data_IF_115185507593
#
_entry.id   IF_115185507593
#
_cell.length_a   1.000
_cell.length_b   1.000
_cell.length_c   1.000
_cell.angle_alpha   90.00
_cell.angle_beta   90.00
_cell.angle_gamma   90.00
#
_symmetry.space_group_name_H-M   'P 1'
#
loop_
_entity.id
_entity.type
_entity.pdbx_description
1 polymer ?
#
# COMPACT_ATOMS: atom_id res chain seq x y z
N UNK A 1 -26.95 30.94 -26.37
CA UNK A 1 -25.48 30.51 -25.43
C UNK A 1 -24.83 31.75 -24.56
N UNK A 2 -25.15 31.68 -23.11
CA UNK A 2 -24.41 32.69 -22.49
C UNK A 2 -23.51 32.70 -21.82
N UNK A 3 -22.51 33.58 -21.73
CA UNK A 3 -21.34 33.72 -21.05
C UNK A 3 -20.87 32.77 -19.95
N UNK A 4 -22.15 32.87 -18.70
CA UNK A 4 -22.19 32.07 -17.96
C UNK A 4 -21.90 30.23 -18.14
N UNK A 5 -22.54 29.90 -19.14
CA UNK A 5 -22.64 28.81 -19.66
C UNK A 5 -20.82 27.81 -20.04
N UNK A 6 -20.52 28.62 -21.27
CA UNK A 6 -19.18 29.09 -21.75
C UNK A 6 -17.74 29.06 -20.67
N UNK A 7 -17.62 29.97 -19.55
CA UNK A 7 -17.15 29.93 -18.35
C UNK A 7 -17.18 28.23 -17.11
N UNK A 8 -18.50 28.04 -17.01
CA UNK A 8 -18.60 26.76 -16.49
C UNK A 8 -18.23 25.32 -17.41
N UNK A 9 -18.40 25.02 -18.71
CA UNK A 9 -17.64 24.28 -19.74
C UNK A 9 -16.01 24.44 -19.63
N UNK A 10 -15.56 25.54 -19.72
CA UNK A 10 -13.92 25.89 -19.80
C UNK A 10 -13.77 25.50 -18.31
N UNK A 11 -14.03 25.65 -17.15
CA UNK A 11 -13.47 25.12 -16.22
C UNK A 11 -13.44 23.25 -15.81
N UNK A 12 -14.65 22.92 -16.29
CA UNK A 12 -15.07 21.70 -16.43
C UNK A 12 -14.25 20.78 -17.41
N UNK A 13 -13.87 21.05 -18.70
CA UNK A 13 -12.83 20.89 -19.35
C UNK A 13 -11.19 20.85 -18.90
N UNK A 14 -11.25 22.09 -18.59
CA UNK A 14 -9.65 22.24 -17.67
C UNK A 14 -9.46 21.22 -16.22
N UNK A 15 -10.60 21.54 -15.40
CA UNK A 15 -10.46 20.38 -14.41
C UNK A 15 -10.30 18.54 -14.70
N UNK A 16 -11.30 18.72 -15.88
CA UNK A 16 -10.85 16.57 -16.30
C UNK A 16 -9.59 16.76 -16.99
N UNK A 17 -8.86 17.65 -17.89
CA UNK A 17 -7.43 17.76 -18.41
C UNK A 17 -6.55 17.41 -17.73
N UNK A 18 -6.56 18.30 -16.03
CA UNK A 18 -5.66 18.24 -14.90
C UNK A 18 -5.80 16.21 -13.99
N UNK A 19 -7.13 16.19 -14.38
CA UNK A 19 -7.31 14.96 -13.38
C UNK A 19 -6.63 13.57 -14.28
N UNK A 20 -6.55 13.71 -15.83
CA UNK A 20 -6.40 12.94 -16.80
C UNK A 20 -4.76 12.59 -16.25
N UNK A 21 -3.92 14.00 -16.57
CA UNK A 21 -2.84 14.42 -16.29
C UNK A 21 -2.10 13.64 -15.10
N UNK A 22 -2.36 14.08 -13.87
CA UNK A 22 -2.92 13.53 -12.51
C UNK A 22 -2.53 11.87 -12.86
N UNK A 23 -3.73 11.10 -13.30
CA UNK A 23 -4.07 9.75 -13.60
C UNK A 23 -2.55 9.21 -14.38
N UNK A 24 -2.19 9.65 -15.82
CA UNK A 24 -0.84 9.30 -16.08
C UNK A 24 0.07 9.52 -14.85
N UNK A 25 0.13 10.56 -14.71
CA UNK A 25 1.75 10.30 -13.07
C UNK A 25 1.65 9.45 -12.17
N UNK A 26 0.17 8.81 -12.19
CA UNK A 26 0.10 7.54 -10.96
C UNK A 26 0.79 6.27 -12.04
N UNK A 27 0.58 6.06 -13.35
CA UNK A 27 0.43 5.09 -13.66
C UNK A 27 1.74 4.59 -14.52
N UNK A 28 2.21 6.30 -14.76
CA UNK A 28 3.80 6.18 -15.23
C UNK A 28 4.85 5.19 -14.00
N UNK A 29 5.06 5.26 -12.99
CA UNK A 29 5.53 4.20 -12.18
C UNK A 29 5.40 2.74 -11.96
N UNK A 30 4.17 2.39 -13.11
CA UNK A 30 3.23 1.31 -12.33
C UNK A 30 4.72 -0.05 -12.67
N UNK A 31 5.25 -0.34 -13.89
CA UNK A 31 5.65 -0.90 -13.85
C UNK A 31 6.61 -1.28 -13.12
N UNK A 32 7.48 -0.44 -12.30
CA UNK A 32 8.70 -0.02 -11.45
C UNK A 32 8.31 -0.71 -9.82
N UNK A 33 6.64 -0.14 -9.95
CA UNK A 33 5.86 -0.47 -8.51
C UNK A 33 6.32 -2.08 -8.46
N UNK A 34 5.65 -2.45 -9.53
CA UNK A 34 5.24 -3.76 -9.77
C UNK A 34 6.14 -4.52 -9.41
N UNK A 35 7.52 -4.29 -10.23
CA UNK A 35 8.59 -4.87 -9.49
C UNK A 35 9.41 -4.68 -8.36
N UNK A 36 9.02 -3.92 -8.02
CA UNK A 36 9.49 -3.39 -6.45
C UNK A 36 8.72 -4.34 -5.62
N UNK A 37 7.51 -4.98 -5.76
CA UNK A 37 6.35 -5.63 -5.47
C UNK A 37 6.73 -7.10 -5.49
N UNK A 38 7.08 -7.59 -6.22
CA UNK A 38 7.74 -8.38 -7.05
C UNK A 38 9.12 -8.95 -5.98
N UNK A 39 9.82 -7.96 -5.84
CA UNK A 39 11.19 -8.47 -5.28
C UNK A 39 11.06 -8.17 -3.89
N UNK A 40 10.65 -7.36 -3.03
CA UNK A 40 10.13 -7.68 -1.97
C UNK A 40 9.46 -8.30 -1.32
N UNK A 41 8.74 -8.93 -2.16
CA UNK A 41 7.68 -10.42 -1.31
C UNK A 41 8.61 -11.45 -1.57
N UNK A 42 9.20 -11.45 -2.17
CA UNK A 42 10.24 -12.81 -2.53
C UNK A 42 11.70 -12.69 -1.37
N UNK A 43 11.89 -11.73 -1.38
CA UNK A 43 12.97 -11.02 -0.02
C UNK A 43 12.15 -11.70 1.10
N UNK A 44 10.61 -10.91 1.23
CA UNK A 44 9.63 -11.57 2.29
C UNK A 44 9.50 -13.12 2.53
N UNK A 45 8.99 -13.74 1.71
CA UNK A 45 9.26 -15.41 1.14
C UNK A 45 10.45 -15.91 1.59
N UNK A 46 11.93 -15.78 1.66
CA UNK A 46 12.92 -16.11 1.77
C UNK A 46 12.97 -15.98 3.38
N UNK A 47 12.67 -14.59 3.84
CA UNK A 47 13.24 -14.49 5.51
C UNK A 47 12.30 -14.97 5.62
N UNK A 48 11.33 -14.99 5.78
CA UNK A 48 10.15 -16.06 6.36
C UNK A 48 10.04 -17.59 6.54
N UNK A 49 10.70 -17.96 5.26
CA UNK A 49 10.13 -19.44 5.08
C UNK A 49 10.78 -20.67 6.41
N UNK A 50 11.20 -20.56 7.09
CA UNK A 50 11.58 -21.21 8.10
C UNK A 50 11.20 -20.91 9.26
N UNK A 51 10.02 -19.71 9.28
CA UNK A 51 9.41 -19.37 10.33
C UNK A 51 8.03 -19.47 10.62
N UNK A 52 7.44 -18.98 9.69
CA UNK A 52 6.44 -19.18 8.71
C UNK A 52 5.79 -20.14 8.28
N UNK A 53 4.03 -20.44 8.63
CA UNK A 53 3.30 -21.19 7.91
C UNK A 53 3.88 -21.21 6.36
N UNK A 54 4.31 -22.26 5.85
CA UNK A 54 4.68 -22.66 4.20
C UNK A 54 2.88 -22.48 3.38
N UNK A 55 1.73 -22.61 4.04
CA UNK A 55 0.28 -22.37 3.04
C UNK A 55 0.31 -20.89 3.03
N UNK A 56 0.22 -20.37 4.67
CA UNK A 56 0.00 -18.70 4.83
C UNK A 56 0.65 -18.13 3.65
N UNK A 57 2.02 -18.44 3.70
CA UNK A 57 3.15 -17.60 2.67
C UNK A 57 2.52 -18.27 1.24
N UNK A 58 2.58 -19.62 0.65
CA UNK A 58 2.50 -19.62 -0.14
C UNK A 58 0.99 -18.84 -1.17
N UNK A 59 -0.07 -19.06 0.09
CA UNK A 59 -1.46 -18.53 -0.17
C UNK A 59 -1.27 -16.82 -0.83
N UNK A 60 -0.57 -15.74 0.20
CA UNK A 60 -0.79 -15.24 0.45
C UNK A 60 0.75 -14.17 -1.13
N UNK A 61 1.54 -15.29 -1.10
CA UNK A 61 2.09 -15.04 -2.56
C UNK A 61 1.85 -15.06 -3.72
N UNK A 62 0.64 -15.91 -3.50
CA UNK A 62 -0.50 -16.40 -4.92
C UNK A 62 -1.74 -14.49 -5.23
N UNK A 63 -1.76 -14.30 -3.79
CA UNK A 63 -2.69 -12.61 -3.83
C UNK A 63 -1.41 -11.79 -4.58
N UNK A 64 -0.56 -11.90 -3.70
CA UNK A 64 0.59 -10.88 -4.33
C UNK A 64 0.91 -10.93 -6.18
N UNK A 65 1.10 -12.04 -6.60
CA UNK A 65 1.49 -12.18 -7.67
C UNK A 65 0.05 -11.90 -9.16
N UNK A 66 -1.46 -12.37 -8.51
CA UNK A 66 -2.43 -11.71 -8.76
C UNK A 66 -2.58 -10.22 -9.10
N UNK A 67 -2.03 -9.32 -7.74
CA UNK A 67 -2.20 -8.00 -7.32
C UNK A 67 -1.31 -7.41 -8.82
N UNK A 68 0.21 -8.14 -9.00
CA UNK A 68 1.06 -7.71 -9.67
C UNK A 68 0.65 -7.93 -11.07
N UNK A 69 0.25 -9.37 -11.42
CA UNK A 69 -0.89 -8.95 -12.42
C UNK A 69 -1.97 -8.35 -13.09
N UNK A 70 -2.67 -7.91 -12.00
CA UNK A 70 -3.37 -6.76 -12.06
C UNK A 70 -2.86 -5.08 -12.30
N UNK A 71 -2.09 -4.89 -12.29
CA UNK A 71 -1.08 -4.05 -12.03
C UNK A 71 -0.72 -3.82 -13.75
N UNK A 72 0.34 -4.71 -14.02
CA UNK A 72 0.58 -5.00 -15.36
C UNK A 72 -0.85 -4.52 -16.53
N UNK A 73 -1.49 -5.83 -16.25
CA UNK A 73 -3.02 -5.87 -17.51
C UNK A 73 -3.37 -4.71 -16.97
N UNK A 74 -3.44 -3.99 -16.41
CA UNK A 74 -4.38 -2.49 -16.07
C UNK A 74 -3.78 -1.36 -16.51
N UNK A 75 -2.29 -1.42 -16.69
CA UNK A 75 -1.22 -0.60 -17.01
C UNK A 75 -1.54 -0.78 -18.67
N UNK A 76 -0.91 -1.90 -19.02
CA UNK A 76 -1.69 -1.85 -20.92
C UNK A 76 -2.45 -1.65 -21.14
N UNK A 77 -3.81 -1.83 -20.70
CA UNK A 77 -4.80 -1.57 -20.67
C UNK A 77 -4.79 0.22 -21.26
N UNK A 78 -4.46 0.84 -19.96
CA UNK A 78 -4.74 2.40 -20.13
C UNK A 78 -3.94 2.62 -20.61
N UNK A 79 -2.13 2.08 -21.23
CA UNK A 79 -1.71 2.24 -22.30
C UNK A 79 -2.33 2.63 -23.25
N UNK A 80 -3.43 1.79 -23.85
CA UNK A 80 -3.86 1.58 -25.18
C UNK A 80 -4.78 2.61 -25.14
N UNK A 81 -5.99 2.46 -23.94
CA UNK A 81 -7.48 3.25 -24.35
C UNK A 81 -6.49 4.94 -24.02
N UNK A 82 -5.28 5.05 -23.38
CA UNK A 82 -4.93 6.75 -23.05
C UNK A 82 -4.95 7.86 -24.27
N UNK A 83 -5.13 6.72 -25.46
CA UNK A 83 -4.93 7.66 -26.72
C UNK A 83 -6.37 8.60 -27.06
N UNK A 84 -7.08 8.18 -26.06
CA UNK A 84 -8.61 8.26 -26.56
C UNK A 84 -9.26 9.14 -25.56
N UNK A 85 -8.76 9.49 -24.31
CA UNK A 85 -8.76 10.56 -23.71
C UNK A 85 -11.06 9.91 -22.87
N UNK A 86 -11.52 8.90 -23.10
CA UNK A 86 -12.42 8.28 -23.06
C UNK A 86 -13.01 8.20 -21.74
N UNK A 87 -12.45 7.93 -21.00
CA UNK A 87 -13.08 7.23 -19.55
C UNK A 87 -11.74 7.46 -18.14
N UNK A 88 -11.37 8.66 -18.02
CA UNK A 88 -10.68 9.06 -16.85
C UNK A 88 -11.22 8.79 -15.22
N UNK A 89 -12.78 8.21 -15.42
CA UNK A 89 -13.06 8.00 -14.35
C UNK A 89 -13.05 6.64 -13.77
N UNK A 90 -13.60 6.09 -15.26
CA UNK A 90 -13.21 4.59 -14.87
C UNK A 90 -11.52 3.67 -14.89
N UNK A 91 -10.55 4.62 -15.19
CA UNK A 91 -9.26 4.02 -15.19
C UNK A 91 -8.36 4.38 -13.45
N UNK A 92 -9.35 5.55 -13.09
CA UNK A 92 -9.36 5.95 -11.38
C UNK A 92 -9.64 5.44 -10.85
N UNK A 93 -10.77 4.63 -10.99
CA UNK A 93 -11.22 3.66 -9.66
C UNK A 93 -10.45 2.88 -10.17
N UNK A 94 -10.03 2.09 -11.07
CA UNK A 94 -9.14 0.75 -11.36
C UNK A 94 -8.01 0.85 -10.38
N UNK A 95 -7.75 2.01 -10.54
CA UNK A 95 -6.28 2.61 -10.25
C UNK A 95 -6.10 1.79 -8.50
N UNK A 96 -7.14 3.10 -7.67
CA UNK A 96 -7.40 2.95 -6.76
C UNK A 96 -7.79 1.69 -5.81
N UNK A 97 -8.13 0.82 -6.67
CA UNK A 97 -9.13 -0.71 -6.15
C UNK A 97 -7.78 -1.11 -6.06
N UNK A 98 -6.59 -1.42 -7.28
CA UNK A 98 -5.66 -1.81 -7.15
C UNK A 98 -4.35 -1.68 -6.34
N UNK A 99 -4.60 -0.14 -5.75
CA UNK A 99 -4.00 0.32 -4.67
C UNK A 99 -4.16 -0.46 -3.17
N UNK A 100 -5.61 -0.26 -3.01
CA UNK A 100 -6.48 -0.49 -2.11
C UNK A 100 -5.91 -1.96 -1.87
N UNK A 101 -6.38 -2.97 -2.74
CA UNK A 101 -5.88 -4.40 -2.50
C UNK A 101 -4.40 -5.01 -2.24
N UNK A 102 -3.63 -3.68 -3.00
CA UNK A 102 -1.75 -4.06 -2.35
C UNK A 102 -2.06 -3.31 -1.02
N UNK A 103 -2.16 -2.05 -0.47
CA UNK A 103 -2.17 -2.10 1.01
C UNK A 103 -2.76 -3.07 1.86
N UNK A 104 -3.89 -3.83 0.85
CA UNK A 104 -4.52 -5.02 2.52
C UNK A 104 -3.43 -6.11 2.49
N UNK A 105 -3.01 -6.61 0.64
CA UNK A 105 -2.19 -7.80 1.11
C UNK A 105 -1.20 -7.49 1.71
N UNK A 106 -0.14 -5.89 1.52
CA UNK A 106 0.51 -5.88 2.86
C UNK A 106 0.49 -5.27 3.88
N UNK A 107 -0.56 -5.13 4.35
CA UNK A 107 -0.97 -5.01 5.50
C UNK A 107 -1.04 -6.35 6.70
N UNK A 108 -2.14 -7.13 5.73
CA UNK A 108 -2.22 -8.75 6.28
C UNK A 108 -0.42 -9.02 6.45
N UNK A 109 0.77 -9.35 5.72
CA UNK A 109 2.12 -9.51 6.01
C UNK A 109 2.28 -9.42 7.20
N UNK A 110 1.95 -8.21 7.87
CA UNK A 110 1.98 -7.55 9.49
C UNK A 110 1.35 -8.35 10.24
N UNK A 111 0.14 -8.85 10.05
CA UNK A 111 -0.31 -9.77 10.94
C UNK A 111 0.10 -11.50 11.04
N UNK A 112 -0.10 -11.69 9.50
CA UNK A 112 0.26 -13.70 9.56
C UNK A 112 2.13 -13.46 9.53
N UNK A 113 2.51 -12.69 9.67
CA UNK A 113 4.54 -13.35 9.55
C UNK A 113 5.10 -12.51 10.57
N UNK A 114 4.04 -12.16 11.82
CA UNK A 114 4.67 -11.19 12.71
C UNK A 114 5.19 -12.61 13.39
N UNK A 115 6.97 -12.26 13.88
CA UNK A 115 7.34 -13.46 14.61
C UNK A 115 7.18 -13.18 15.77
N UNK A 116 6.48 -13.60 17.13
CA UNK A 116 6.23 -13.86 18.13
C UNK A 116 7.40 -14.21 18.83
N UNK A 117 8.37 -13.18 19.50
CA UNK A 117 9.58 -13.36 20.46
C UNK A 117 11.06 -13.24 19.25
N UNK A 118 10.84 -13.35 18.07
CA UNK A 118 11.92 -12.57 17.37
C UNK A 118 12.20 -11.35 16.77
N UNK A 119 12.92 -10.50 17.65
CA UNK A 119 12.92 -9.37 17.50
C UNK A 119 13.53 -9.45 16.59
N UNK A 120 14.84 -9.85 15.56
CA UNK A 120 15.26 -9.70 14.46
C UNK A 120 14.21 -9.65 13.37
N UNK A 121 13.69 -10.64 13.09
CA UNK A 121 12.55 -10.67 11.69
C UNK A 121 11.69 -9.69 12.01
N UNK A 122 10.61 -9.67 13.55
CA UNK A 122 10.29 -7.89 13.42
C UNK A 122 10.40 -7.12 12.55
N UNK A 123 11.99 -6.39 13.20
CA UNK A 123 12.95 -5.17 13.06
C UNK A 123 13.00 -5.27 11.75
N UNK A 124 13.62 -6.64 10.60
CA UNK A 124 12.89 -6.52 9.36
C UNK A 124 11.87 -6.48 8.75
N UNK A 125 10.90 -6.85 9.32
CA UNK A 125 9.05 -6.81 8.47
C UNK A 125 8.92 -5.21 8.58
N UNK A 126 8.99 -4.71 9.99
CA UNK A 126 9.63 -3.28 9.71
C UNK A 126 9.88 -2.40 9.27
N UNK A 127 10.99 -2.47 8.63
CA UNK A 127 11.93 -2.14 8.06
C UNK A 127 11.52 -2.13 6.73
N UNK A 128 11.29 -3.33 6.43
CA UNK A 128 10.45 -3.41 4.75
C UNK A 128 9.14 -2.63 4.98
N UNK A 129 8.08 -2.90 5.39
CA UNK A 129 7.07 -1.91 5.78
C UNK A 129 6.74 -0.63 5.78
N UNK A 130 8.37 0.42 6.39
CA UNK A 130 8.41 1.36 6.20
C UNK A 130 9.15 2.07 5.14
N UNK A 131 9.72 1.06 4.42
CA UNK A 131 10.17 1.49 2.96
C UNK A 131 9.55 1.30 2.27
N UNK A 132 8.25 0.26 2.31
CA UNK A 132 7.44 0.79 1.34
C UNK A 132 6.45 2.06 1.39
N UNK A 133 5.76 2.08 3.13
CA UNK A 133 4.93 3.21 2.89
C UNK A 133 5.79 4.49 2.56
N UNK A 134 7.40 4.95 2.61
CA UNK A 134 7.92 5.56 2.00
C UNK A 134 7.96 6.00 0.35
N UNK A 135 8.01 4.72 -0.21
CA UNK A 135 8.07 4.45 -1.73
C UNK A 135 6.81 5.09 -2.31
N UNK A 136 5.59 4.41 -1.45
CA UNK A 136 4.06 4.83 -1.68
C UNK A 136 3.55 6.55 -1.65
N UNK A 137 4.16 7.08 -0.43
CA UNK A 137 4.46 8.32 -0.14
C UNK A 137 4.81 9.10 -1.55
N UNK A 138 5.65 8.78 -2.50
CA UNK A 138 6.24 9.46 -3.77
C UNK A 138 5.63 9.28 -4.70
N UNK A 139 5.50 7.96 -4.80
CA UNK A 139 4.61 7.19 -5.87
C UNK A 139 3.27 7.27 -6.51
N UNK A 140 2.34 7.55 -5.03
CA UNK A 140 0.86 8.25 -4.84
C UNK A 140 0.59 9.61 -4.93
N UNK A 141 1.60 10.11 -4.91
CA UNK A 141 2.09 11.73 -4.19
C UNK A 141 0.81 12.74 -5.33
N UNK A 142 1.05 12.18 -6.52
CA UNK A 142 -0.09 13.55 -7.41
C UNK A 142 -1.79 12.92 -6.89
N UNK A 143 -2.40 11.95 -6.00
CA UNK A 143 -3.52 12.06 -4.78
C UNK A 143 -3.06 11.55 -4.39
N UNK A 144 -3.27 12.85 -3.13
CA UNK A 144 -3.59 12.60 -1.75
C UNK A 144 -4.40 11.26 -1.44
N UNK A 145 -5.50 11.50 -1.53
CA UNK A 145 -6.61 10.56 -1.41
C UNK A 145 -6.43 9.30 -1.60
N UNK A 146 -5.12 9.23 -2.56
CA UNK A 146 -5.11 7.60 -2.75
C UNK A 146 -3.89 7.23 -2.15
N UNK A 147 -3.09 7.84 -1.00
CA UNK A 147 -2.31 7.99 -0.22
C UNK A 147 -2.09 7.42 0.94
N UNK A 148 -3.31 8.23 1.71
CA UNK A 148 -4.10 7.65 2.79
C UNK A 148 -4.28 7.05 3.84
N UNK A 149 -5.72 6.42 2.31
CA UNK A 149 -5.89 5.03 2.46
C UNK A 149 -4.96 3.79 2.51
N UNK A 150 -3.65 3.77 1.73
CA UNK A 150 -3.07 2.92 1.26
C UNK A 150 -2.01 2.85 2.83
N UNK A 151 -1.44 3.98 3.41
CA UNK A 151 -0.56 3.95 4.55
C UNK A 151 -1.56 3.58 5.93
N UNK A 152 -2.66 3.49 5.76
CA UNK A 152 -3.24 3.13 7.07
C UNK A 152 -3.29 1.87 6.63
N UNK A 153 -4.15 1.20 5.71
CA UNK A 153 -4.19 -0.39 5.57
C UNK A 153 -2.57 -1.13 5.68
N UNK A 154 -1.51 -0.21 5.18
CA UNK A 154 -0.41 -1.01 5.16
C UNK A 154 0.24 -0.98 6.72
N UNK A 155 0.32 0.09 7.54
CA UNK A 155 0.72 0.23 8.81
C UNK A 155 -0.05 0.13 9.77
N UNK A 156 -1.58 0.30 9.78
CA UNK A 156 -2.49 -0.20 11.22
C UNK A 156 -2.10 -1.49 11.25
N UNK A 157 -1.93 -2.75 10.41
CA UNK A 157 -1.91 -3.98 11.09
C UNK A 157 -0.61 -4.24 11.88
N UNK A 158 0.37 -3.78 11.77
CA UNK A 158 2.07 -3.78 12.45
C UNK A 158 1.77 -2.51 13.33
N UNK A 159 1.14 -1.60 13.36
CA UNK A 159 1.41 -0.37 14.19
C UNK A 159 0.44 -0.99 15.59
N UNK A 160 -0.63 -1.97 15.12
CA UNK A 160 -1.62 -2.43 15.92
C UNK A 160 -0.49 -3.80 16.89
N UNK A 161 0.27 -4.39 15.80
CA UNK A 161 1.12 -5.85 16.63
C UNK A 161 2.44 -4.98 17.47
N UNK A 162 2.68 -3.80 17.03
CA UNK A 162 4.18 -3.43 17.56
C UNK A 162 3.41 -2.54 19.21
N UNK A 163 2.36 -2.04 18.86
CA UNK A 163 1.95 -1.56 20.43
C UNK A 163 1.21 -2.57 21.70
N UNK A 164 0.49 -3.72 21.24
CA UNK A 164 0.24 -5.14 21.88
C UNK A 164 1.82 -5.81 21.98
N UNK A 165 2.77 -6.22 21.23
CA UNK A 165 3.69 -6.88 21.38
C UNK A 165 4.88 -6.53 21.84
N UNK A 166 5.03 -4.93 21.53
CA UNK A 166 6.05 -4.43 21.81
C UNK A 166 6.45 -4.13 23.46
N UNK A 167 7.83 -4.84 23.73
CA UNK A 167 8.36 -4.84 25.48
C UNK A 167 8.42 -3.77 25.64
N UNK A 168 8.54 -2.64 25.18
CA UNK A 168 8.42 -1.24 25.69
C UNK A 168 7.29 -1.39 26.40
N UNK A 169 6.05 -1.49 26.02
CA UNK A 169 4.60 -1.37 26.74
C UNK A 169 4.79 -2.08 28.72
N UNK A 170 5.25 -3.26 27.98
CA UNK A 170 5.24 -4.61 28.87
C UNK A 170 6.03 -4.33 30.39
N UNK A 171 7.09 -3.37 29.84
CA UNK A 171 8.14 -3.28 31.02
C UNK A 171 7.77 -1.65 32.44
N UNK A 172 6.87 -0.63 30.99
CA UNK A 172 6.14 0.56 31.84
C UNK A 172 5.05 0.29 32.30
N UNK A 173 3.86 -0.59 31.92
CA UNK A 173 2.96 -1.09 32.11
C UNK A 173 3.47 -2.42 33.72
N UNK A 174 4.26 -3.12 33.26
CA UNK A 174 5.23 -4.24 34.38
C UNK A 174 5.82 -3.30 35.54
N UNK A 175 6.68 -2.05 35.46
CA UNK A 175 6.85 -1.45 35.71
C UNK A 175 6.59 -0.10 37.14
N UNK A 176 4.85 0.30 36.84
CA UNK A 176 3.99 0.82 37.61
C UNK A 176 3.38 0.07 38.55
N UNK A 177 3.39 -1.41 38.01
CA UNK A 177 2.68 -2.38 38.83
C UNK A 177 3.42 -2.99 39.91
N UNK A 178 5.17 -3.29 39.61
CA UNK A 178 5.67 -3.56 40.73
C UNK A 178 5.82 -2.28 41.72
N UNK A 179 6.03 -1.47 41.36
CA UNK A 179 6.16 0.11 42.68
C UNK A 179 5.10 0.01 43.28
N UNK A 180 3.52 -0.31 42.72
CA UNK A 180 2.60 -0.35 43.91
C UNK A 180 2.32 -1.68 44.57
N UNK A 181 3.01 -2.38 44.33
CA UNK A 181 2.55 -3.32 45.03
C UNK A 181 3.49 -3.75 46.29
N UNK A 182 4.22 -2.49 45.92
CA UNK A 182 5.36 -2.41 47.14
C UNK A 182 5.34 -0.69 48.25
N UNK A 183 4.38 -0.57 48.01
CA UNK A 183 4.02 0.56 49.12
C UNK A 183 2.55 -0.15 49.44
#
# INVERSE_FOLDING_TARGET
MNQQNAAVLTHAIKDQQVRFEQLKLLYKPTILVAASYAVTALILLLSQWDVANHHSLLLWLAIMVAIIAYRVITFLLFKKEAADCRDTQKWDRIFLTGTLLSGLAWGASGTLFFPIGDSLHQIFLVFIMTGMAAGSTTTLSPRRETVIPFLLLLLTPVAYRLLTEGHLSTQLIGGIRAIALKS
#
